data_IF_187925884250
#
_entry.id   IF_187925884250
#
_cell.length_a   1.000
_cell.length_b   1.000
_cell.length_c   1.000
_cell.angle_alpha   90.00
_cell.angle_beta   90.00
_cell.angle_gamma   90.00
#
_symmetry.space_group_name_H-M   'P 1'
#
loop_
_entity.id
_entity.type
_entity.pdbx_description
1 polymer ?
#
# COMPACT_ATOMS: atom_id res chain seq x y z
N UNK A 1 -1.07 3.61 -34.65
CA UNK A 1 -0.43 3.48 -33.22
C UNK A 1 -1.59 3.18 -32.47
N UNK A 2 -2.11 1.80 -32.30
CA UNK A 2 -3.22 1.55 -31.22
C UNK A 2 -2.73 2.31 -29.84
N UNK A 3 -3.17 3.40 -29.59
CA UNK A 3 -3.04 3.79 -27.86
C UNK A 3 -3.44 2.34 -26.83
N UNK A 4 -2.35 1.37 -27.05
CA UNK A 4 -2.21 0.63 -26.39
C UNK A 4 -2.65 1.06 -24.72
N UNK A 5 -4.17 1.14 -23.91
CA UNK A 5 -4.68 1.36 -23.25
C UNK A 5 -3.90 1.17 -21.93
N UNK A 6 -3.10 2.01 -21.53
CA UNK A 6 -2.06 2.12 -20.47
C UNK A 6 -2.79 2.16 -18.99
N UNK A 7 -2.21 0.91 -18.59
CA UNK A 7 -3.21 0.55 -17.60
C UNK A 7 -2.80 0.92 -15.84
N UNK A 8 -4.25 1.91 -15.46
CA UNK A 8 -3.57 2.63 -14.54
C UNK A 8 -4.14 1.67 -13.15
N UNK A 9 -2.63 1.43 -12.47
CA UNK A 9 -3.11 1.21 -11.20
C UNK A 9 -2.83 1.88 -9.73
N UNK A 10 -3.54 1.63 -9.05
CA UNK A 10 -3.56 2.21 -7.76
C UNK A 10 -2.98 1.29 -6.68
N UNK A 11 -2.31 1.52 -5.77
CA UNK A 11 -1.31 0.56 -4.51
C UNK A 11 -1.34 1.64 -3.53
N UNK A 12 -1.29 1.11 -2.86
CA UNK A 12 -1.55 1.22 -1.40
C UNK A 12 -1.19 0.45 -0.06
N UNK A 13 -0.43 0.51 1.20
CA UNK A 13 -0.05 -0.27 1.64
C UNK A 13 -0.66 0.18 3.34
N UNK A 14 -1.69 -0.88 3.73
CA UNK A 14 -1.68 -1.08 5.14
C UNK A 14 -0.76 -0.85 5.50
N UNK A 15 -0.17 -0.29 6.64
CA UNK A 15 1.56 -0.26 7.26
C UNK A 15 0.87 -1.32 8.32
N UNK A 16 -0.07 -1.28 8.98
CA UNK A 16 -0.06 -2.91 10.27
C UNK A 16 -0.78 -3.68 10.07
N UNK A 17 -0.61 -4.16 8.72
CA UNK A 17 -1.18 -5.36 7.92
C UNK A 17 -0.52 -6.27 8.26
N UNK A 18 -0.84 -7.35 8.85
CA UNK A 18 0.03 -9.03 8.77
C UNK A 18 0.80 -8.79 10.33
N UNK A 19 0.60 -7.89 11.26
CA UNK A 19 1.24 -8.21 12.30
C UNK A 19 0.93 -9.10 13.35
N UNK A 20 -0.96 -9.22 13.30
CA UNK A 20 -1.74 -9.96 14.47
C UNK A 20 -1.09 -11.81 13.93
N UNK A 21 -0.86 -11.79 12.47
CA UNK A 21 -0.43 -13.60 12.42
C UNK A 21 0.76 -13.81 12.99
N UNK A 22 1.55 -12.84 12.84
CA UNK A 22 2.75 -12.89 13.18
C UNK A 22 3.35 -13.23 14.16
N UNK A 23 2.67 -13.25 15.31
CA UNK A 23 2.23 -13.21 16.61
C UNK A 23 1.06 -14.51 17.37
N UNK A 24 0.80 -15.17 16.05
CA UNK A 24 -0.17 -16.09 16.56
C UNK A 24 -1.44 -15.63 16.90
N UNK A 25 -2.28 -14.51 16.56
CA UNK A 25 -3.54 -13.52 16.77
C UNK A 25 -4.41 -13.76 15.43
N UNK A 26 -5.40 -13.86 15.56
CA UNK A 26 -6.69 -14.04 14.26
C UNK A 26 -6.37 -12.52 13.56
N UNK A 27 -5.66 -11.61 14.40
CA UNK A 27 -5.64 -10.33 13.63
C UNK A 27 -5.33 -9.12 14.02
N UNK A 28 -5.63 -7.93 13.68
CA UNK A 28 -4.57 -6.74 14.74
C UNK A 28 -6.69 -5.33 14.75
N UNK A 29 -7.10 -6.19 14.22
CA UNK A 29 -8.55 -5.54 13.96
C UNK A 29 -8.85 -4.53 15.59
N UNK A 30 -8.27 -3.58 15.83
CA UNK A 30 -9.14 -2.65 16.63
C UNK A 30 -7.30 -2.96 17.64
N UNK A 31 -7.16 -1.30 18.40
CA UNK A 31 -6.33 -0.98 19.61
C UNK A 31 -5.95 -2.09 20.27
N UNK A 32 -6.70 -2.71 21.29
CA UNK A 32 -6.59 -3.28 21.76
C UNK A 32 -5.46 -4.80 21.44
N UNK A 33 -5.79 -5.31 20.18
CA UNK A 33 -4.86 -6.24 19.49
C UNK A 33 -3.99 -5.87 19.14
N UNK A 34 -4.38 -4.58 18.01
CA UNK A 34 -2.81 -4.43 17.99
C UNK A 34 -1.36 -4.07 18.85
N UNK A 35 -2.46 -3.37 19.72
CA UNK A 35 -1.00 -3.44 21.36
C UNK A 35 -0.53 -4.60 21.93
N UNK A 36 -1.47 -5.60 22.01
CA UNK A 36 -1.39 -6.64 22.56
C UNK A 36 -0.25 -7.56 21.76
N UNK A 37 -0.76 -7.21 19.97
CA UNK A 37 0.09 -7.90 18.97
C UNK A 37 2.07 -7.07 19.21
N UNK A 38 1.77 -5.84 19.73
CA UNK A 38 3.39 -5.08 19.66
C UNK A 38 3.92 -5.32 21.01
N UNK A 39 3.03 -5.76 21.84
CA UNK A 39 3.63 -6.53 22.94
C UNK A 39 4.04 -7.07 22.50
N UNK A 40 3.98 -9.00 21.79
CA UNK A 40 4.74 -10.27 21.60
C UNK A 40 5.24 -9.75 20.58
N UNK A 41 6.38 -8.54 20.58
CA UNK A 41 7.28 -8.47 18.97
C UNK A 41 6.65 -8.34 18.13
N UNK A 42 5.43 -7.96 17.66
CA UNK A 42 4.75 -8.16 16.18
C UNK A 42 5.60 -6.65 15.30
N UNK A 43 6.22 -6.89 14.21
CA UNK A 43 6.88 -5.93 13.79
C UNK A 43 5.98 -5.32 12.29
N UNK A 44 5.75 -4.04 11.50
CA UNK A 44 5.48 -4.08 10.26
C UNK A 44 6.16 -5.18 8.83
N UNK A 45 5.25 -6.25 8.64
CA UNK A 45 5.75 -7.13 7.72
C UNK A 45 5.45 -7.02 6.31
N UNK A 46 4.17 -5.77 6.16
CA UNK A 46 3.19 -5.55 4.72
C UNK A 46 4.50 -4.37 4.11
N UNK A 47 5.45 -3.86 4.65
CA UNK A 47 6.27 -2.63 3.99
C UNK A 47 7.30 -3.81 2.99
N UNK A 48 8.14 -5.01 3.39
CA UNK A 48 8.51 -5.72 3.30
C UNK A 48 7.97 -6.25 1.78
N UNK A 49 6.69 -7.03 2.24
CA UNK A 49 5.86 -7.57 1.40
C UNK A 49 5.56 -6.74 0.17
N UNK A 50 5.35 -5.54 0.14
CA UNK A 50 4.79 -4.28 -1.23
C UNK A 50 6.30 -4.13 -2.01
N UNK A 51 7.35 -4.18 -0.77
CA UNK A 51 8.64 -3.80 -1.77
C UNK A 51 8.95 -4.77 -3.02
N UNK A 52 8.90 -5.88 -2.13
CA UNK A 52 8.93 -7.35 -2.89
C UNK A 52 8.13 -7.42 -4.68
N UNK A 53 6.64 -7.31 -4.14
CA UNK A 53 5.81 -6.93 -5.02
C UNK A 53 6.01 -6.00 -5.98
N UNK A 54 6.78 -4.82 -5.78
CA UNK A 54 6.43 -3.57 -6.87
C UNK A 54 7.77 -3.95 -7.71
N UNK A 55 8.64 -4.48 -7.12
CA UNK A 55 10.26 -4.92 -7.33
C UNK A 55 9.59 -5.60 -8.37
N UNK A 56 8.70 -7.07 -8.24
CA UNK A 56 8.62 -7.89 -9.74
C UNK A 56 7.68 -7.47 -10.08
N UNK A 57 6.61 -6.39 -10.17
CA UNK A 57 6.06 -6.18 -11.04
C UNK A 57 6.65 -5.09 -12.13
N UNK A 58 7.51 -4.14 -11.71
CA UNK A 58 8.60 -3.33 -12.45
C UNK A 58 9.37 -4.21 -13.51
N UNK A 59 9.70 -5.53 -13.36
CA UNK A 59 10.38 -6.30 -14.17
C UNK A 59 9.47 -7.05 -15.08
N UNK A 60 9.04 -7.03 -14.88
CA UNK A 60 7.86 -8.11 -15.39
C UNK A 60 6.43 -7.20 -16.82
N UNK A 61 6.43 -6.01 -16.16
CA UNK A 61 5.44 -5.03 -16.74
C UNK A 61 5.63 -3.64 -17.41
N UNK A 62 5.46 -3.24 -18.51
CA UNK A 62 6.07 -1.75 -18.96
C UNK A 62 4.84 -1.19 -19.33
N UNK A 63 4.29 0.06 -18.97
CA UNK A 63 3.41 0.55 -19.65
C UNK A 63 2.29 0.56 -18.72
N UNK A 64 2.66 0.58 -16.85
CA UNK A 64 1.51 0.84 -16.18
C UNK A 64 1.89 2.50 -15.46
N UNK A 65 0.81 3.10 -15.49
CA UNK A 65 0.69 4.35 -14.80
C UNK A 65 0.49 4.00 -13.31
N UNK A 66 1.05 4.09 -12.26
CA UNK A 66 0.45 4.13 -11.03
C UNK A 66 0.50 5.43 -10.21
N UNK A 67 -0.72 5.13 -9.47
CA UNK A 67 -1.24 5.99 -8.54
C UNK A 67 -0.84 4.87 -7.05
N UNK A 68 -0.35 6.04 -6.34
CA UNK A 68 0.83 5.70 -4.88
C UNK A 68 0.03 6.16 -3.95
N UNK A 69 -0.39 5.73 -2.69
CA UNK A 69 -0.46 6.12 -1.64
C UNK A 69 0.65 7.22 -0.73
N UNK A 70 0.34 7.82 -0.21
CA UNK A 70 1.69 8.97 0.43
C UNK A 70 2.65 8.20 1.51
N UNK A 71 3.69 8.31 1.60
CA UNK A 71 4.48 8.16 2.48
C UNK A 71 4.77 6.91 2.42
N UNK A 72 4.59 5.91 4.37
CA UNK A 72 4.88 4.31 4.60
C UNK A 72 3.50 4.21 3.60
N UNK A 73 2.29 4.17 3.74
CA UNK A 73 1.70 3.37 3.23
C UNK A 73 1.71 3.26 1.46
N UNK A 74 3.02 4.31 0.43
CA UNK A 74 3.23 3.54 -0.54
C UNK A 74 4.07 4.38 -1.64
N UNK A 75 4.44 5.77 -1.08
CA UNK A 75 5.24 6.58 -2.46
C UNK A 75 6.78 6.12 -1.29
N UNK A 76 6.89 5.52 -0.21
CA UNK A 76 8.52 5.52 0.23
C UNK A 76 8.79 4.12 -0.40
N UNK A 77 8.36 3.45 -1.02
CA UNK A 77 8.60 2.16 -1.53
C UNK A 77 8.48 2.33 -2.83
N UNK A 78 7.59 3.32 -3.51
CA UNK A 78 8.14 3.72 -4.94
C UNK A 78 9.36 4.14 -4.97
N UNK A 79 9.50 5.40 -4.53
CA UNK A 79 11.00 6.16 -4.43
C UNK A 79 11.91 5.49 -4.55
N UNK A 80 11.70 3.84 -3.38
CA UNK A 80 13.00 3.42 -2.87
C UNK A 80 13.20 2.42 -4.53
N UNK A 81 12.26 1.97 -5.17
CA UNK A 81 12.82 1.00 -6.28
C UNK A 81 12.56 2.23 -7.93
N UNK A 82 13.00 3.81 -7.49
CA UNK A 82 12.87 4.96 -8.11
C UNK A 82 11.34 4.38 -9.85
N UNK A 83 10.20 4.68 -9.01
CA UNK A 83 8.92 4.12 -10.21
C UNK A 83 8.77 5.55 -10.21
N UNK A 84 8.26 5.42 -11.57
CA UNK A 84 7.34 6.90 -11.84
C UNK A 84 6.14 6.73 -11.66
N UNK A 85 5.54 7.66 -10.42
CA UNK A 85 4.01 7.53 -10.02
C UNK A 85 3.28 8.60 -9.70
N UNK A 86 1.85 9.16 -9.81
CA UNK A 86 0.89 10.14 -9.22
C UNK A 86 1.45 9.79 -7.31
N UNK A 87 1.22 10.13 -6.60
CA UNK A 87 0.76 10.52 -5.58
C UNK A 87 -0.95 11.05 -5.13
N UNK A 88 -1.58 9.83 -4.96
CA UNK A 88 -2.82 10.40 -4.20
C UNK A 88 -3.19 10.16 -2.77
N UNK A 89 -3.60 11.49 -2.47
CA UNK A 89 -4.20 11.38 -1.27
C UNK A 89 -3.15 12.16 0.06
N UNK A 90 -3.60 12.15 1.36
CA UNK A 90 -2.28 12.77 2.13
C UNK A 90 -2.72 11.72 3.35
N UNK A 91 -1.91 11.78 4.42
CA UNK A 91 -2.60 10.71 5.97
C UNK A 91 -1.81 11.63 6.59
N UNK A 92 -2.20 11.65 7.98
CA UNK A 92 -1.84 12.08 9.15
C UNK A 92 -0.47 11.15 9.53
N UNK A 93 0.42 11.57 10.98
CA UNK A 93 0.94 10.53 11.42
C UNK A 93 1.42 9.51 11.96
N UNK A 94 0.07 9.19 12.66
CA UNK A 94 -0.40 7.91 12.36
C UNK A 94 -1.82 7.53 11.51
N UNK A 95 -1.10 6.58 10.86
CA UNK A 95 -2.39 6.09 9.40
C UNK A 95 -3.23 5.31 10.15
N UNK A 96 -4.54 5.39 10.13
CA UNK A 96 -5.94 4.96 10.32
C UNK A 96 -6.60 3.85 9.15
N UNK A 97 -7.34 3.18 9.66
CA UNK A 97 -8.46 2.60 8.42
C UNK A 97 -8.91 3.27 7.46
N UNK A 98 -9.42 4.61 8.22
CA UNK A 98 -10.14 5.75 7.53
C UNK A 98 -9.36 6.22 6.09
N UNK A 99 -7.98 6.16 6.67
CA UNK A 99 -6.80 7.02 5.43
C UNK A 99 -6.66 5.97 4.58
N UNK A 100 -6.93 4.28 5.05
CA UNK A 100 -6.70 3.26 3.82
C UNK A 100 -7.91 3.78 2.57
N UNK A 101 -9.41 3.49 3.48
CA UNK A 101 -10.60 4.09 2.82
C UNK A 101 -10.82 5.05 1.90
N UNK A 102 -10.42 6.38 2.60
CA UNK A 102 -10.23 7.87 1.67
C UNK A 102 -9.69 7.26 0.61
N UNK A 103 -8.40 6.94 0.78
CA UNK A 103 -7.04 6.64 -0.47
C UNK A 103 -8.01 5.73 -1.52
N UNK A 104 -8.34 4.73 -1.25
CA UNK A 104 -8.80 3.80 -2.75
C UNK A 104 -10.12 4.78 -2.42
N UNK A 105 -10.92 5.23 -2.40
CA UNK A 105 -12.06 5.89 -2.98
C UNK A 105 -11.37 7.24 -3.89
N UNK A 106 -10.48 7.82 -3.28
CA UNK A 106 -9.35 9.03 -4.76
C UNK A 106 -8.78 8.13 -5.39
N UNK A 107 -8.61 6.91 -5.28
CA UNK A 107 -7.84 6.36 -6.34
C UNK A 107 -8.89 5.79 -7.93
N UNK A 108 -9.97 5.32 -7.33
CA UNK A 108 -11.17 5.29 -7.94
C UNK A 108 -11.79 6.07 -8.41
N UNK A 109 -11.71 7.36 -8.07
CA UNK A 109 -12.09 8.72 -8.83
C UNK A 109 -11.29 8.66 -9.71
N UNK A 110 -9.98 8.75 -9.25
CA UNK A 110 -9.19 8.74 -10.85
C UNK A 110 -9.19 7.90 -12.07
N UNK A 111 -10.25 6.68 -11.60
CA UNK A 111 -10.51 5.74 -12.83
C UNK A 111 -9.07 4.91 -12.70
N UNK A 112 -8.45 4.17 -11.73
CA UNK A 112 -7.88 3.13 -11.59
C UNK A 112 -8.61 2.31 -12.20
N UNK A 113 -8.08 1.10 -12.89
CA UNK A 113 -8.43 -0.14 -13.22
C UNK A 113 -7.93 -1.56 -12.17
N UNK A 114 -7.49 -1.48 -11.59
CA UNK A 114 -7.00 -1.77 -9.98
C UNK A 114 -6.56 -1.19 -9.23
N UNK A 115 -6.94 -1.61 -7.47
CA UNK A 115 -6.34 -1.22 -6.31
C UNK A 115 -5.85 -2.80 -5.64
N UNK A 116 -4.59 -2.23 -5.50
CA UNK A 116 -3.69 -3.65 -5.14
C UNK A 116 -3.08 -2.63 -3.67
#
# INVERSE_FOLDING_TARGET
MSLDNVKRVGFLVNPIAGMGGAVGLKGTDGKKTLRHAVRKGAKPISLERALRYLKEIQKRSQGIDFLIAPEKMGTTIADQLKLEYESVGRIGKNTTSDDTIRIAHLMRLKRVDLII
#
